data_IF_180942410414
#
_entry.id   IF_180942410414
#
_cell.length_a   1.000
_cell.length_b   1.000
_cell.length_c   1.000
_cell.angle_alpha   90.00
_cell.angle_beta   90.00
_cell.angle_gamma   90.00
#
_symmetry.space_group_name_H-M   'P 1'
#
loop_
_entity.id
_entity.type
_entity.pdbx_description
1 polymer ?
#
# COMPACT_ATOMS: atom_id res chain seq x y z
N UNK A 1 13.36 -15.51 7.69
CA UNK A 1 12.50 -14.98 8.34
C UNK A 1 11.61 -13.73 6.89
N UNK A 2 10.53 -13.81 6.74
CA UNK A 2 9.26 -12.77 6.02
C UNK A 2 10.10 -11.24 5.97
N UNK A 3 10.58 -10.73 4.55
CA UNK A 3 11.16 -9.42 4.61
C UNK A 3 9.77 -8.47 4.99
N UNK A 4 9.93 -7.61 5.78
CA UNK A 4 8.51 -6.74 6.10
C UNK A 4 8.53 -5.99 4.40
N UNK A 5 7.83 -6.19 4.18
CA UNK A 5 7.14 -5.41 2.74
C UNK A 5 6.99 -3.69 3.45
N UNK A 6 7.39 -3.52 2.48
CA UNK A 6 7.56 -1.65 2.39
C UNK A 6 5.73 -1.16 3.06
N UNK A 7 4.79 -1.54 2.75
CA UNK A 7 3.66 -1.44 3.11
C UNK A 7 2.99 -1.49 4.69
N UNK A 8 3.74 -2.99 5.14
CA UNK A 8 4.11 -3.06 6.74
C UNK A 8 4.42 -1.93 6.96
N UNK A 9 5.72 -1.33 6.76
CA UNK A 9 6.18 -0.06 7.02
C UNK A 9 5.63 1.31 7.18
N UNK A 10 4.65 1.34 6.35
CA UNK A 10 3.67 2.43 5.95
C UNK A 10 2.99 2.35 6.92
N UNK A 11 2.08 1.49 7.16
CA UNK A 11 0.82 1.39 8.20
C UNK A 11 1.35 1.49 9.65
N UNK A 12 2.92 0.92 9.18
CA UNK A 12 3.34 1.11 11.04
C UNK A 12 4.03 2.69 11.34
N UNK A 13 4.11 2.85 10.43
CA UNK A 13 4.62 4.66 10.31
C UNK A 13 3.02 5.74 10.49
N UNK A 14 2.15 5.04 10.23
CA UNK A 14 0.63 5.92 9.71
C UNK A 14 0.07 5.42 11.37
N UNK A 15 0.36 4.53 11.63
CA UNK A 15 0.26 4.49 13.77
C UNK A 15 0.57 5.16 14.79
N UNK A 16 2.23 5.75 13.83
CA UNK A 16 3.25 6.23 14.59
C UNK A 16 2.95 7.95 14.63
N UNK A 17 2.41 8.15 13.59
CA UNK A 17 2.32 9.38 13.63
C UNK A 17 1.00 10.36 13.88
N UNK A 18 -0.24 9.15 13.85
CA UNK A 18 -1.74 9.61 14.36
C UNK A 18 -1.23 9.35 16.19
N UNK A 19 -0.77 8.63 16.55
CA UNK A 19 -0.05 8.75 18.51
C UNK A 19 0.92 10.18 18.83
N UNK A 20 1.64 10.58 17.61
CA UNK A 20 2.16 12.14 17.57
C UNK A 20 1.46 12.79 17.53
N UNK A 21 -0.18 13.26 16.57
CA UNK A 21 -0.62 14.10 16.59
C UNK A 21 -1.70 13.80 18.03
N UNK A 22 -1.80 12.81 18.81
CA UNK A 22 -2.51 12.73 19.78
C UNK A 22 -1.83 13.60 20.81
N UNK A 23 -0.74 13.74 20.97
CA UNK A 23 0.03 14.70 21.54
C UNK A 23 0.23 16.12 21.71
N UNK A 24 -0.32 16.36 20.25
CA UNK A 24 -0.04 18.05 20.22
C UNK A 24 -1.41 19.04 20.12
N UNK A 25 -1.38 20.01 20.88
CA UNK A 25 -3.05 20.45 20.66
C UNK A 25 -3.65 20.60 19.46
N UNK A 26 -4.97 21.21 19.30
CA UNK A 26 -5.58 21.09 17.96
C UNK A 26 -5.13 22.41 17.10
N UNK A 27 -4.51 22.32 15.42
CA UNK A 27 -3.96 23.30 14.95
C UNK A 27 -3.33 22.50 13.79
N UNK A 28 -2.50 23.34 12.88
CA UNK A 28 -1.89 23.19 11.62
C UNK A 28 -0.74 21.70 12.03
N UNK A 29 0.08 22.00 12.93
CA UNK A 29 0.76 20.45 13.31
C UNK A 29 0.36 19.41 13.38
N UNK A 30 -1.08 19.08 14.24
CA UNK A 30 -1.70 18.37 14.76
C UNK A 30 -1.95 17.68 12.85
N UNK A 31 -2.90 18.63 12.59
CA UNK A 31 -3.62 18.18 11.09
C UNK A 31 -2.30 17.81 9.86
N UNK A 32 -1.59 18.18 10.00
CA UNK A 32 -0.49 17.92 9.08
C UNK A 32 0.44 16.43 9.28
N UNK A 33 0.47 16.19 10.44
CA UNK A 33 0.63 14.87 10.98
C UNK A 33 -0.43 13.40 10.53
N UNK A 34 -1.66 14.12 10.82
CA UNK A 34 -2.98 13.22 10.72
C UNK A 34 -3.30 13.08 9.32
N UNK A 35 -2.80 14.13 8.22
CA UNK A 35 -2.85 14.27 6.63
C UNK A 35 -1.98 13.21 5.91
N UNK A 36 -0.53 13.20 6.72
CA UNK A 36 0.65 11.94 6.28
C UNK A 36 0.73 10.81 6.88
N UNK A 37 -0.42 10.47 7.86
CA UNK A 37 -0.84 9.38 8.61
C UNK A 37 -2.21 8.63 7.07
N UNK A 38 -3.17 9.51 7.20
CA UNK A 38 -4.14 9.19 6.18
C UNK A 38 -3.46 8.26 4.59
N UNK A 39 -2.13 9.24 3.96
CA UNK A 39 -1.49 9.46 2.71
C UNK A 39 -1.55 7.84 3.07
N UNK A 40 -0.40 7.33 3.93
CA UNK A 40 0.81 6.23 4.33
C UNK A 40 -0.38 5.53 4.46
N UNK A 41 -1.72 5.31 4.75
CA UNK A 41 -2.71 3.69 4.94
C UNK A 41 -3.49 3.67 3.47
N UNK A 42 -3.34 5.04 2.59
CA UNK A 42 -3.91 4.96 1.20
C UNK A 42 -2.98 4.07 0.53
N UNK A 43 -1.71 4.71 0.64
CA UNK A 43 -0.95 3.86 -0.03
C UNK A 43 -0.75 2.31 0.15
N UNK A 44 -0.75 2.03 1.52
CA UNK A 44 -0.73 0.76 1.43
C UNK A 44 -2.05 -0.36 1.11
N UNK A 45 -3.38 0.74 1.32
CA UNK A 45 -4.68 -0.17 0.59
C UNK A 45 -4.27 -0.43 -1.10
N UNK A 46 -3.79 0.62 -1.74
CA UNK A 46 -3.18 0.95 -3.01
C UNK A 46 -2.84 -0.09 -3.55
N UNK A 47 -1.22 -0.34 -2.50
CA UNK A 47 -0.39 -1.20 -3.32
C UNK A 47 -0.89 -2.67 -2.73
N UNK A 48 -2.18 -3.00 -1.66
CA UNK A 48 -3.06 -4.26 -1.44
C UNK A 48 -3.41 -4.48 -2.79
N UNK A 49 -4.40 -3.70 -3.25
CA UNK A 49 -5.06 -3.42 -4.32
C UNK A 49 -4.33 -4.25 -5.69
N UNK A 50 -3.11 -3.68 -6.22
CA UNK A 50 -2.59 -3.49 -7.07
C UNK A 50 -1.49 -5.36 -7.13
N UNK A 51 -1.47 -5.48 -6.11
CA UNK A 51 -1.07 -6.76 -5.61
C UNK A 51 -1.86 -7.67 -5.93
N UNK A 52 -3.25 -7.79 -5.97
CA UNK A 52 -4.40 -8.78 -5.86
C UNK A 52 -4.03 -9.84 -6.95
N UNK A 53 -4.41 -10.88 -7.17
CA UNK A 53 -4.39 -11.55 -8.30
C UNK A 53 -5.51 -11.60 -9.38
N UNK A 54 -6.39 -10.94 -9.15
CA UNK A 54 -7.65 -10.79 -9.89
C UNK A 54 -7.12 -9.72 -10.84
N UNK A 55 -6.05 -8.83 -10.76
CA UNK A 55 -5.30 -7.54 -11.69
C UNK A 55 -4.00 -8.17 -12.43
N UNK A 56 -3.84 -9.16 -11.70
CA UNK A 56 -2.37 -9.76 -13.17
C UNK A 56 -3.30 -10.27 -13.94
N UNK A 57 -2.57 -10.28 -15.11
CA UNK A 57 -3.18 -10.78 -16.22
C UNK A 57 -3.10 -12.42 -16.28
N UNK A 58 -3.26 -13.05 -16.65
CA UNK A 58 -3.02 -14.90 -16.33
C UNK A 58 -1.79 -15.23 -16.66
N UNK A 59 -1.29 -15.90 -16.37
CA UNK A 59 0.48 -16.81 -16.94
C UNK A 59 0.14 -17.16 -17.91
N UNK A 60 -1.21 -17.70 -18.27
CA UNK A 60 -1.80 -18.30 -19.42
C UNK A 60 -1.66 -17.98 -20.84
N UNK A 61 -1.49 -16.47 -21.04
CA UNK A 61 -1.03 -16.21 -22.59
C UNK A 61 -0.12 -16.58 -23.07
N UNK A 62 0.88 -17.12 -22.17
CA UNK A 62 2.51 -17.63 -22.62
C UNK A 62 2.01 -18.66 -23.47
N UNK A 63 0.57 -19.66 -23.49
CA UNK A 63 0.50 -20.69 -24.38
C UNK A 63 -0.23 -20.62 -25.14
N UNK A 64 -0.96 -19.23 -25.55
CA UNK A 64 -1.84 -19.36 -26.50
C UNK A 64 -0.99 -18.47 -27.74
N UNK A 65 0.26 -18.45 -27.93
CA UNK A 65 1.16 -17.81 -28.44
C UNK A 65 1.66 -19.11 -29.29
N UNK A 66 1.29 -20.52 -28.93
CA UNK A 66 1.77 -21.65 -29.21
C UNK A 66 1.35 -22.48 -30.73
N UNK A 67 0.46 -22.49 -30.64
CA UNK A 67 -0.84 -23.15 -31.90
C UNK A 67 -1.30 -22.71 -32.89
N UNK A 68 0.11 -21.69 -33.41
CA UNK A 68 -0.31 -21.45 -34.91
C UNK A 68 1.22 -21.98 -35.68
N UNK A 69 1.06 -23.52 -35.81
CA UNK A 69 1.62 -23.95 -37.02
C UNK A 69 0.84 -24.76 -37.73
N UNK A 70 1.10 -24.84 -39.15
CA UNK A 70 0.15 -25.39 -40.28
C UNK A 70 0.17 -26.84 -40.06
#
# INVERSE_FOLDING_TARGET
MPRKTITQSWLQQAEALEREAETLPVGRARDALLKKARQLRTASEMDRWISSPGLKPPDDLRNLAGDNDA
#
